data_IF_902183962159
#
_entry.id   IF_902183962159
#
_cell.length_a   1.000
_cell.length_b   1.000
_cell.length_c   1.000
_cell.angle_alpha   90.00
_cell.angle_beta   90.00
_cell.angle_gamma   90.00
#
_symmetry.space_group_name_H-M   'P 1'
#
loop_
_entity.id
_entity.type
_entity.pdbx_description
1 polymer ?
#
# COMPACT_ATOMS: atom_id res chain seq x y z
N UNK A 1 -4.67 9.87 13.78
CA UNK A 1 -5.63 8.50 13.93
C UNK A 1 -5.86 8.47 12.29
N UNK A 2 -6.62 9.37 11.75
CA UNK A 2 -7.94 9.22 10.72
C UNK A 2 -7.09 9.52 9.64
N UNK A 3 -5.71 10.26 9.85
CA UNK A 3 -5.10 10.63 8.19
C UNK A 3 -4.10 9.21 7.74
N UNK A 4 -3.82 7.85 9.15
CA UNK A 4 -3.48 6.76 8.89
C UNK A 4 -4.14 5.76 8.45
N UNK A 5 -5.86 5.75 8.82
CA UNK A 5 -7.00 5.09 8.54
C UNK A 5 -6.75 4.63 7.04
N UNK A 6 -7.00 5.99 6.80
CA UNK A 6 -7.11 6.69 5.29
C UNK A 6 -6.37 6.36 4.23
N UNK A 7 -4.79 6.30 4.82
CA UNK A 7 -3.43 6.36 3.79
C UNK A 7 -3.42 4.31 3.70
N UNK A 8 -4.10 3.58 4.65
CA UNK A 8 -4.06 2.34 4.79
C UNK A 8 -5.11 1.60 4.17
N UNK A 9 -6.92 2.03 3.80
CA UNK A 9 -7.58 2.17 3.24
C UNK A 9 -7.35 2.09 1.48
N UNK A 10 -6.65 3.59 1.07
CA UNK A 10 -6.02 4.05 -0.22
C UNK A 10 -4.97 3.15 -0.70
N UNK A 11 -4.14 2.73 0.45
CA UNK A 11 -3.10 1.28 -0.27
C UNK A 11 -3.78 0.17 -0.27
N UNK A 12 -4.94 -0.37 0.18
CA UNK A 12 -5.43 -1.48 -0.13
C UNK A 12 -6.15 -1.52 -1.67
N UNK A 13 -6.62 -0.19 -1.54
CA UNK A 13 -7.98 0.08 -2.98
C UNK A 13 -6.97 0.02 -4.20
N UNK A 14 -5.74 1.19 -3.92
CA UNK A 14 -4.85 0.94 -4.94
C UNK A 14 -4.12 -0.80 -5.41
N UNK A 15 -3.30 -1.43 -4.35
CA UNK A 15 -3.52 -2.71 -4.09
C UNK A 15 -4.40 -3.56 -4.91
N UNK A 16 -5.50 -3.73 -4.38
CA UNK A 16 -6.26 -4.36 -4.88
C UNK A 16 -6.38 -4.35 -6.56
N UNK A 17 -6.56 -2.76 -7.17
CA UNK A 17 -6.88 -2.24 -8.64
C UNK A 17 -5.51 -2.79 -9.43
N UNK A 18 -4.35 -2.82 -8.32
CA UNK A 18 -3.22 -3.20 -9.49
C UNK A 18 -2.72 -4.77 -9.59
N UNK A 19 -3.42 -5.38 -8.42
CA UNK A 19 -3.60 -7.20 -8.71
C UNK A 19 -4.65 -7.71 -9.99
N UNK A 20 -5.72 -6.86 -10.15
CA UNK A 20 -6.60 -7.43 -11.32
C UNK A 20 -5.97 -6.90 -12.40
N UNK A 21 -5.36 -5.69 -12.58
CA UNK A 21 -4.61 -4.95 -14.27
C UNK A 21 -3.49 -6.14 -14.26
N UNK A 22 -2.73 -6.55 -13.22
CA UNK A 22 -1.54 -7.63 -13.01
C UNK A 22 -2.12 -8.81 -13.57
N UNK A 23 -3.49 -9.65 -13.59
CA UNK A 23 -3.76 -10.33 -14.06
C UNK A 23 -4.74 -10.25 -15.03
N UNK A 24 -4.77 -8.98 -15.50
CA UNK A 24 -5.52 -9.03 -16.98
C UNK A 24 -3.71 -8.35 -17.98
N UNK A 25 -3.20 -8.62 -17.58
CA UNK A 25 -1.74 -8.21 -18.43
C UNK A 25 -1.03 -9.72 -19.26
N UNK A 26 -1.74 -9.55 -20.51
CA UNK A 26 -1.08 -10.91 -21.11
C UNK A 26 0.58 -10.94 -21.08
N UNK A 27 1.06 -12.48 -20.82
CA UNK A 27 1.98 -13.06 -20.56
C UNK A 27 3.22 -12.72 -21.37
N UNK A 28 3.03 -11.97 -22.35
CA UNK A 28 4.47 -11.91 -23.29
C UNK A 28 4.78 -9.70 -23.48
N UNK A 29 3.76 -9.26 -22.75
CA UNK A 29 4.20 -7.75 -22.22
C UNK A 29 5.09 -7.77 -21.07
N UNK A 30 6.47 -7.94 -21.11
CA UNK A 30 7.19 -7.94 -20.55
C UNK A 30 7.49 -6.77 -19.68
N UNK A 31 7.18 -5.49 -20.20
CA UNK A 31 7.47 -4.04 -20.00
C UNK A 31 6.40 -3.31 -18.98
N UNK A 32 5.28 -3.72 -19.72
CA UNK A 32 4.02 -3.80 -18.62
C UNK A 32 4.05 -4.47 -17.09
N UNK A 33 4.30 -5.39 -17.37
CA UNK A 33 4.58 -6.53 -15.91
C UNK A 33 5.76 -5.77 -15.47
N UNK A 34 7.32 -5.71 -15.75
CA UNK A 34 7.88 -4.49 -14.67
C UNK A 34 7.34 -3.37 -13.96
N UNK A 35 6.74 -2.72 -15.13
CA UNK A 35 5.67 -1.59 -14.50
C UNK A 35 5.00 -2.04 -13.29
N UNK A 36 4.07 -3.10 -13.91
CA UNK A 36 3.15 -2.83 -12.47
C UNK A 36 4.25 -3.75 -11.51
N UNK A 37 4.66 -4.13 -11.61
CA UNK A 37 5.93 -4.73 -10.42
C UNK A 37 6.65 -3.54 -9.72
N UNK A 38 6.73 -2.78 -10.39
CA UNK A 38 7.31 -0.95 -9.65
C UNK A 38 6.42 -0.39 -8.79
N UNK A 39 5.01 -0.45 -9.44
CA UNK A 39 4.06 -0.06 -8.68
C UNK A 39 3.52 -0.49 -7.24
N UNK A 40 3.67 -2.11 -7.83
CA UNK A 40 3.28 -2.71 -6.83
C UNK A 40 3.99 -2.99 -5.13
N UNK A 41 5.28 -2.57 -5.44
CA UNK A 41 6.68 -2.42 -4.59
C UNK A 41 5.88 -0.66 -3.73
N UNK A 42 5.66 -0.02 -4.59
CA UNK A 42 5.31 1.35 -4.13
C UNK A 42 4.34 1.20 -3.35
N UNK A 43 3.05 0.53 -3.46
CA UNK A 43 2.05 -0.23 -2.84
C UNK A 43 2.20 -0.33 -1.46
N UNK A 44 3.44 -1.23 -1.11
CA UNK A 44 3.70 -2.15 0.14
C UNK A 44 4.79 -0.97 0.75
N UNK A 45 4.93 -0.20 0.22
CA UNK A 45 6.33 0.59 0.96
C UNK A 45 4.92 1.26 1.51
N UNK A 46 3.78 2.39 0.79
CA UNK A 46 2.96 3.21 0.96
C UNK A 46 2.12 2.45 2.45
N UNK A 47 1.59 1.17 2.00
CA UNK A 47 0.59 0.18 3.37
C UNK A 47 1.68 0.56 4.85
N UNK A 48 3.42 -0.28 4.43
CA UNK A 48 3.67 -0.21 5.74
C UNK A 48 4.51 0.93 6.16
N UNK A 49 4.46 2.65 5.30
CA UNK A 49 4.31 3.50 6.01
C UNK A 49 2.89 4.20 6.95
N UNK A 50 2.14 3.56 6.31
CA UNK A 50 0.57 4.08 6.81
C UNK A 50 0.35 3.06 8.53
N UNK A 51 0.98 1.92 8.39
CA UNK A 51 0.80 1.04 9.77
C UNK A 51 2.17 1.34 10.80
N UNK A 52 3.09 2.35 10.37
CA UNK A 52 3.99 2.63 11.27
C UNK A 52 3.54 3.91 11.82
N UNK A 53 2.96 4.61 11.33
CA UNK A 53 2.05 5.63 11.16
C UNK A 53 1.10 5.56 12.52
N UNK A 54 0.05 4.41 12.43
CA UNK A 54 -0.67 4.42 12.96
C UNK A 54 -0.09 3.83 14.59
N UNK A 55 0.72 2.89 14.06
CA UNK A 55 1.71 2.08 15.38
C UNK A 55 2.64 3.53 16.21
N UNK A 56 2.89 3.98 15.33
CA UNK A 56 3.60 5.32 16.36
C UNK A 56 2.21 6.21 17.27
N UNK A 57 1.45 6.32 16.31
CA UNK A 57 0.22 7.23 17.20
C UNK A 57 -0.04 6.44 18.53
N UNK A 58 -0.92 5.31 18.29
CA UNK A 58 -1.10 4.31 19.45
C UNK A 58 0.08 4.39 20.99
N UNK A 59 1.47 4.13 19.91
CA UNK A 59 2.17 3.71 21.21
C UNK A 59 2.59 4.77 21.96
N UNK A 60 2.81 6.52 21.03
CA UNK A 60 2.68 7.68 21.80
C UNK A 60 1.87 8.09 23.15
N UNK A 61 0.61 7.21 22.35
CA UNK A 61 -0.71 7.52 23.39
C UNK A 61 -0.88 6.24 24.27
N UNK A 62 -0.33 5.43 24.85
CA UNK A 62 0.02 4.53 25.74
C UNK A 62 1.14 4.85 26.30
N UNK A 63 1.85 6.20 25.82
CA UNK A 63 3.40 6.33 26.89
C UNK A 63 2.66 7.48 27.39
N UNK A 64 1.56 8.42 27.15
CA UNK A 64 1.22 9.33 27.92
C UNK A 64 0.36 9.40 28.86
N UNK A 65 -0.38 8.04 28.94
CA UNK A 65 -1.72 7.90 30.14
C UNK A 65 -0.64 6.60 31.03
#
# INVERSE_FOLDING_TARGET
MLGGIICLTISLLLGYREYLNWKSIKKDDYILKSFSIQKSAGIIIFFVAGVVLIYRYFSNFLSTV
#
